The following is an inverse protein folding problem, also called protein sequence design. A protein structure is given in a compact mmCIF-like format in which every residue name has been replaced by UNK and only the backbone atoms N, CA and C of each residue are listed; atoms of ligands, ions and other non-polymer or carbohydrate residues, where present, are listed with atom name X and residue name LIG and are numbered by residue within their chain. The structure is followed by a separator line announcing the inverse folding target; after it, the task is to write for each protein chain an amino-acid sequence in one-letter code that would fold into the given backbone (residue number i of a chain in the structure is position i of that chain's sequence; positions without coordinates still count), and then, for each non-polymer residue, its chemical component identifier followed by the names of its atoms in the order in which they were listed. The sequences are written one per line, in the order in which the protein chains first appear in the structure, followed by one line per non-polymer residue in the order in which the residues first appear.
data_IF_075621047427
#
_entry.id   IF_075621047427
#
_cell.length_a   1.000
_cell.length_b   1.000
_cell.length_c   1.000
_cell.angle_alpha   90.00
_cell.angle_beta   90.00
_cell.angle_gamma   90.00
#
_symmetry.space_group_name_H-M   'P 1'
#
loop_
_entity.id
_entity.type
_entity.pdbx_description
1 polymer ?
#
# COMPACT_ATOMS: atom_id res chain seq x y z
N UNK A 1 4.61 20.14 -0.22
CA UNK A 1 4.65 20.81 -1.96
C UNK A 1 3.86 19.94 -3.07
N UNK A 2 4.17 18.29 -2.48
CA UNK A 2 3.68 17.24 -3.75
C UNK A 2 2.62 16.71 -2.88
N UNK A 3 2.12 16.38 -1.51
CA UNK A 3 1.16 15.81 -1.23
C UNK A 3 -0.26 17.39 -1.53
N UNK A 4 -0.04 18.52 -0.99
CA UNK A 4 -1.02 19.66 -1.19
C UNK A 4 -0.96 19.64 -3.08
N UNK A 5 -0.18 19.44 -3.66
CA UNK A 5 -0.39 19.18 -5.20
C UNK A 5 -1.39 18.05 -5.40
N UNK A 6 -1.27 16.99 -4.82
CA UNK A 6 -2.06 15.67 -5.60
C UNK A 6 -3.16 16.42 -4.63
N UNK A 7 -3.37 16.36 -3.62
CA UNK A 7 -4.84 16.88 -3.06
C UNK A 7 -5.45 17.95 -3.97
N UNK A 8 -5.20 18.81 -4.20
CA UNK A 8 -5.65 19.59 -4.84
C UNK A 8 -6.00 19.70 -6.67
N UNK A 9 -5.22 18.88 -6.85
CA UNK A 9 -5.38 17.91 -8.46
C UNK A 9 -6.50 17.08 -8.50
N UNK A 10 -6.50 16.45 -7.12
CA UNK A 10 -7.93 14.90 -6.82
C UNK A 10 -9.17 15.72 -6.61
N UNK A 11 -8.99 17.00 -5.75
CA UNK A 11 -10.29 17.60 -5.36
C UNK A 11 -10.86 18.19 -6.72
N UNK A 12 -10.20 18.95 -7.46
CA UNK A 12 -10.56 19.70 -8.24
C UNK A 12 -10.74 18.77 -9.57
N UNK A 13 -10.18 17.45 -9.94
CA UNK A 13 -10.94 16.22 -11.27
C UNK A 13 -12.02 16.05 -10.41
N UNK A 14 -12.04 15.51 -8.99
CA UNK A 14 -13.15 14.82 -8.64
C UNK A 14 -14.37 15.48 -8.88
N UNK A 15 -14.02 16.75 -8.31
CA UNK A 15 -15.63 17.81 -8.22
C UNK A 15 -15.90 18.08 -9.70
N UNK A 16 -15.33 18.42 -10.14
CA UNK A 16 -15.47 18.51 -11.74
C UNK A 16 -15.94 17.46 -12.60
N UNK A 17 -15.39 16.52 -12.65
CA UNK A 17 -16.13 15.20 -13.03
C UNK A 17 -17.50 14.36 -12.34
N UNK A 18 -17.83 14.61 -11.00
CA UNK A 18 -19.00 14.43 -10.35
C UNK A 18 -19.99 15.59 -10.98
N UNK A 19 -19.65 16.75 -10.94
CA UNK A 19 -20.52 18.07 -11.03
C UNK A 19 -20.76 17.23 -12.42
N UNK A 20 -20.24 17.39 -13.41
CA UNK A 20 -20.24 16.80 -15.40
C UNK A 20 -21.48 15.58 -15.20
N UNK A 21 -20.93 14.40 -14.36
CA UNK A 21 -21.90 13.20 -13.96
C UNK A 21 -23.00 13.60 -13.51
N UNK A 22 -23.07 14.19 -12.24
CA UNK A 22 -24.40 14.75 -11.86
C UNK A 22 -25.63 15.49 -12.92
N UNK A 23 -25.00 16.18 -13.56
CA UNK A 23 -25.41 16.91 -15.07
C UNK A 23 -25.93 16.35 -16.25
N UNK A 24 -25.46 15.06 -16.14
CA UNK A 24 -25.81 14.19 -17.37
C UNK A 24 -25.23 14.88 -18.53
N UNK A 25 -23.60 15.22 -18.55
CA UNK A 25 -23.36 15.36 -19.36
C UNK A 25 -21.75 15.12 -19.39
N UNK A 26 -20.58 15.41 -20.73
CA UNK A 26 -19.52 14.79 -20.81
C UNK A 26 -18.55 15.70 -19.73
N UNK A 27 -17.61 15.15 -18.99
CA UNK A 27 -16.55 16.20 -18.14
C UNK A 27 -15.75 16.83 -19.39
N UNK A 28 -15.98 18.82 -18.88
CA UNK A 28 -15.14 19.68 -19.84
C UNK A 28 -13.64 18.95 -19.81
N UNK A 29 -13.03 19.10 -21.41
CA UNK A 29 -12.32 18.87 -22.12
C UNK A 29 -11.11 18.98 -21.10
N UNK A 30 -10.94 20.35 -20.61
CA UNK A 30 -10.25 20.94 -20.12
C UNK A 30 -9.10 20.09 -18.89
N UNK A 31 -10.50 19.70 -18.09
CA UNK A 31 -10.03 18.60 -16.53
C UNK A 31 -8.80 17.56 -16.74
N UNK A 32 -9.13 16.80 -17.86
CA UNK A 32 -8.34 15.82 -18.63
C UNK A 32 -6.48 16.62 -18.66
N UNK A 33 -6.02 17.89 -18.57
CA UNK A 33 -5.05 18.44 -18.14
C UNK A 33 -4.63 17.84 -17.22
N UNK A 34 -5.37 17.97 -15.88
CA UNK A 34 -5.14 17.93 -14.19
C UNK A 34 -5.32 16.72 -14.02
N UNK A 35 -6.14 15.94 -14.60
CA UNK A 35 -5.62 14.28 -14.32
C UNK A 35 -4.40 13.67 -15.02
N UNK A 36 -4.00 14.00 -16.32
CA UNK A 36 -2.69 13.62 -16.45
C UNK A 36 -1.50 13.80 -16.30
N UNK A 37 -1.67 15.30 -15.14
CA UNK A 37 -0.67 15.91 -14.23
C UNK A 37 -0.75 15.59 -12.91
N UNK A 38 -2.01 14.78 -12.46
CA UNK A 38 -2.16 14.53 -11.11
C UNK A 38 -1.29 12.84 -11.40
N UNK A 39 -1.16 12.14 -12.47
CA UNK A 39 -0.20 11.12 -12.90
C UNK A 39 0.64 10.95 -12.17
N UNK A 40 1.91 12.41 -12.58
CA UNK A 40 3.25 12.28 -12.17
C UNK A 40 3.38 12.88 -10.62
N UNK A 41 2.41 13.64 -10.44
CA UNK A 41 2.13 13.82 -9.02
C UNK A 41 2.23 12.21 -8.08
N UNK A 42 1.09 11.80 -8.35
CA UNK A 42 0.93 10.40 -7.20
C UNK A 42 2.08 9.41 -7.89
N UNK A 43 3.54 9.44 -8.65
CA UNK A 43 4.48 8.91 -8.75
C UNK A 43 5.45 9.54 -7.73
N UNK A 44 5.08 10.61 -7.64
CA UNK A 44 6.29 11.55 -7.16
C UNK A 44 5.90 11.82 -5.55
N UNK A 45 4.64 11.26 -4.73
CA UNK A 45 4.25 11.24 -3.40
C UNK A 45 5.20 10.03 -3.18
N UNK A 46 5.08 8.41 -3.49
CA UNK A 46 5.38 7.54 -3.19
C UNK A 46 7.28 7.26 -3.45
N UNK A 47 7.90 8.35 -3.87
CA UNK A 47 8.85 8.37 -4.24
C UNK A 47 9.52 9.52 -3.30
N UNK A 48 8.91 10.71 -3.18
CA UNK A 48 9.25 11.45 -2.14
C UNK A 48 9.21 11.14 -1.06
N UNK A 49 8.41 10.28 -0.93
CA UNK A 49 8.48 9.25 0.63
C UNK A 49 9.43 8.47 1.08
N UNK A 50 9.40 7.66 -0.19
CA UNK A 50 10.66 6.88 0.02
C UNK A 50 12.00 7.25 0.45
N UNK A 51 12.21 8.65 -0.30
CA UNK A 51 13.42 9.55 -0.60
C UNK A 51 14.05 10.11 0.96
N UNK A 52 12.71 10.34 1.12
CA UNK A 52 12.51 10.92 2.85
C UNK A 52 13.51 10.00 3.95
N UNK A 53 13.13 8.71 3.61
CA UNK A 53 13.75 7.54 4.10
C UNK A 53 15.21 7.13 3.76
N UNK A 54 15.17 7.50 2.69
CA UNK A 54 16.89 6.69 2.38
C UNK A 54 18.18 8.22 2.69
N UNK A 55 17.29 9.69 2.72
CA UNK A 55 17.99 10.85 3.04
C UNK A 55 18.54 10.81 4.52
N UNK A 56 17.92 9.90 5.18
CA UNK A 56 18.67 9.82 6.67
C UNK A 56 20.00 9.45 7.01
N UNK A 57 21.06 10.33 7.73
CA UNK A 57 22.05 9.47 7.95
C UNK A 57 21.90 8.35 9.05
N UNK A 58 23.24 7.20 8.47
CA UNK A 58 23.67 6.22 9.99
C UNK A 58 22.86 5.21 9.28
N UNK A 59 21.29 5.18 8.64
CA UNK A 59 20.44 4.64 8.13
C UNK A 59 20.90 3.57 7.14
N UNK A 60 21.24 2.38 7.12
CA UNK A 60 21.93 1.62 5.99
C UNK A 60 20.46 1.16 5.63
N UNK A 61 19.74 0.46 5.80
CA UNK A 61 18.55 -0.27 5.43
C UNK A 61 18.05 0.40 4.59
N UNK A 62 17.83 1.48 4.96
CA UNK A 62 17.14 2.71 3.96
C UNK A 62 17.80 3.45 3.06
N UNK A 63 19.08 3.06 2.79
CA UNK A 63 19.98 3.62 1.52
C UNK A 63 20.34 2.64 1.02
N UNK A 64 19.30 2.73 -0.22
CA UNK A 64 19.04 1.81 -1.07
C UNK A 64 18.36 2.84 -2.47
N UNK A 65 19.01 2.57 -3.16
CA UNK A 65 18.15 2.94 -4.71
C UNK A 65 16.94 2.26 -5.13
N UNK A 66 16.36 0.60 -4.32
CA UNK A 66 15.18 -0.43 -5.01
C UNK A 66 14.68 0.63 -4.25
N UNK A 67 14.43 1.05 -2.98
CA UNK A 67 13.42 2.02 -2.33
C UNK A 67 12.29 2.47 -2.76
N UNK A 68 12.62 3.47 -3.87
CA UNK A 68 11.80 4.15 -4.56
C UNK A 68 10.85 3.37 -4.83
N UNK A 69 11.35 2.52 -6.06
CA UNK A 69 10.71 1.39 -6.97
C UNK A 69 9.63 0.77 -5.95
N UNK A 70 10.50 0.03 -5.02
CA UNK A 70 9.64 -0.52 -3.86
C UNK A 70 8.30 -0.15 -2.66
N UNK A 71 8.25 1.15 -2.92
CA UNK A 71 7.09 1.84 -2.86
C UNK A 71 6.25 2.35 -3.70
N UNK A 72 7.16 2.24 -5.10
CA UNK A 72 5.66 2.28 -5.89
C UNK A 72 5.31 1.11 -6.44
N UNK A 73 5.31 0.07 -6.43
CA UNK A 73 5.07 -1.12 -6.67
C UNK A 73 4.00 -1.60 -5.58
N UNK A 74 4.31 -1.18 -4.06
CA UNK A 74 3.46 -1.51 -3.22
C UNK A 74 2.24 -0.89 -3.09
N UNK A 75 2.51 0.56 -3.45
CA UNK A 75 1.65 1.71 -3.59
C UNK A 75 0.71 0.94 -4.68
N UNK A 76 0.79 0.50 -5.98
CA UNK A 76 0.20 0.34 -7.15
C UNK A 76 -0.64 -1.33 -6.87
N UNK A 77 -0.01 -1.84 -5.66
CA UNK A 77 -0.81 -3.07 -5.55
C UNK A 77 -1.99 -3.21 -3.88
N UNK A 78 -1.45 -2.35 -3.20
CA UNK A 78 -2.12 -2.12 -1.50
C UNK A 78 -3.29 -0.90 -2.15
N UNK A 79 -3.32 0.29 -2.74
CA UNK A 79 -4.25 1.20 -3.08
C UNK A 79 -5.23 0.44 -3.19
N UNK A 80 -5.12 -0.28 -5.21
CA UNK A 80 -6.45 -0.96 -5.78
C UNK A 80 -6.97 -2.34 -4.92
N UNK A 81 -5.97 -3.15 -4.24
CA UNK A 81 -6.78 -4.23 -2.70
C UNK A 81 -7.50 -2.93 -2.23
N UNK A 82 -7.31 -2.36 -1.58
CA UNK A 82 -8.20 -1.68 -0.78
C UNK A 82 -8.92 -0.92 -1.19
N UNK A 83 -9.52 -0.72 -2.55
CA UNK A 83 -10.46 -0.45 -3.41
C UNK A 83 -11.03 -1.63 -3.71
N UNK A 84 -10.61 -2.47 -4.03
CA UNK A 84 -11.38 -3.51 -4.44
C UNK A 84 -11.86 -4.57 -2.76
N UNK A 85 -11.68 -4.02 -2.01
CA UNK A 85 -12.24 -4.39 -0.54
C UNK A 85 -13.57 -3.72 -0.27
N UNK A 86 -13.37 -2.42 -0.37
CA UNK A 86 -14.28 -1.21 -0.48
C UNK A 86 -15.11 -1.36 -1.40
N UNK A 87 -14.92 -1.89 -2.60
CA UNK A 87 -16.22 -2.43 -3.40
C UNK A 87 -16.69 -3.45 -3.22
N UNK A 88 -16.63 -4.66 -2.19
CA UNK A 88 -16.89 -5.51 -1.32
C UNK A 88 -17.81 -5.59 -1.00
N UNK A 89 -17.23 -4.26 0.12
CA UNK A 89 -18.25 -3.69 1.18
C UNK A 89 -19.36 -2.60 0.37
N UNK A 90 -19.14 -2.39 -0.12
CA UNK A 90 -20.28 -1.28 -0.95
C UNK A 90 -21.02 -2.23 -2.11
N UNK A 91 -20.76 -3.64 -2.34
CA UNK A 91 -21.51 -4.55 -3.17
C UNK A 91 -22.39 -4.68 -2.03
N UNK A 92 -22.33 -4.98 -0.81
CA UNK A 92 -22.75 -6.05 0.37
C UNK A 92 -24.32 -5.02 1.02
N UNK A 93 -23.82 -3.53 0.88
CA UNK A 93 -24.54 -2.11 1.49
C UNK A 93 -25.30 -1.43 1.33
N UNK A 94 -24.71 -1.29 -0.32
CA UNK A 94 -25.08 -0.20 -0.98
C UNK A 94 -25.80 -0.64 -2.67
N UNK A 95 -25.77 -2.10 -2.73
CA UNK A 95 -25.89 -2.41 -3.73
C UNK A 95 -24.96 -2.42 -5.14
N UNK A 96 -23.95 -1.64 -4.91
CA UNK A 96 -23.12 -0.88 -5.91
C UNK A 96 -22.25 -2.18 -6.49
N UNK A 97 -22.82 -2.10 -8.08
CA UNK A 97 -21.68 -2.71 -8.79
C UNK A 97 -20.27 -2.36 -9.85
N UNK A 98 -19.26 -2.01 -9.24
CA UNK A 98 -18.36 -1.97 -9.90
C UNK A 98 -17.89 -2.80 -10.95
N UNK A 99 -18.47 -3.53 -11.55
CA UNK A 99 -18.66 -3.90 -12.86
C UNK A 99 -17.40 -5.23 -13.08
N UNK A 100 -17.73 -6.57 -13.19
CA UNK A 100 -16.61 -7.72 -13.45
C UNK A 100 -15.31 -6.85 -14.42
N UNK A 101 -15.52 -6.10 -15.60
CA UNK A 101 -13.93 -5.87 -16.09
C UNK A 101 -13.23 -5.14 -15.58
N UNK A 102 -14.37 -3.86 -14.70
CA UNK A 102 -12.95 -3.31 -13.47
C UNK A 102 -12.26 -4.00 -12.66
N UNK A 103 -12.93 -4.98 -11.89
CA UNK A 103 -12.29 -5.70 -10.97
C UNK A 103 -11.51 -6.61 -11.43
N UNK A 104 -11.66 -7.24 -13.16
CA UNK A 104 -10.41 -7.77 -13.24
C UNK A 104 -9.23 -7.06 -13.83
N UNK A 105 -9.26 -6.08 -13.92
CA UNK A 105 -8.50 -5.18 -14.56
C UNK A 105 -7.50 -4.42 -13.31
N UNK A 106 -8.08 -4.50 -12.25
CA UNK A 106 -7.84 -3.77 -11.19
C UNK A 106 -6.97 -5.33 -10.28
N UNK A 107 -7.51 -6.72 -10.53
CA UNK A 107 -6.95 -7.77 -9.39
C UNK A 107 -5.59 -7.73 -10.67
N UNK A 108 -5.50 -7.55 -12.31
CA UNK A 108 -4.31 -7.81 -13.03
C UNK A 108 -3.33 -6.89 -12.45
N UNK A 109 -3.79 -5.62 -11.82
CA UNK A 109 -2.81 -4.88 -11.79
C UNK A 109 -1.69 -4.89 -10.49
N UNK A 110 -2.80 -5.85 -9.42
CA UNK A 110 -2.54 -5.85 -8.06
C UNK A 110 -1.40 -6.50 -8.21
N UNK A 111 -1.71 -8.02 -9.02
CA UNK A 111 -0.82 -9.27 -9.08
C UNK A 111 0.45 -9.21 -9.58
N UNK A 112 0.52 -7.64 -10.96
CA UNK A 112 1.70 -7.99 -11.30
C UNK A 112 2.50 -6.80 -10.12
N UNK A 113 1.76 -5.83 -9.77
CA UNK A 113 2.49 -4.92 -8.78
C UNK A 113 3.11 -5.66 -7.45
N UNK A 114 2.43 -6.70 -6.90
CA UNK A 114 3.06 -7.65 -5.38
C UNK A 114 4.01 -8.45 -6.07
N UNK A 115 4.16 -9.03 -7.83
CA UNK A 115 5.27 -10.14 -7.99
C UNK A 115 6.87 -8.90 -8.35
N UNK A 116 6.32 -7.69 -8.63
CA UNK A 116 7.09 -7.04 -8.94
C UNK A 116 7.89 -6.51 -7.48
N UNK A 117 6.86 -6.28 -6.14
CA UNK A 117 6.81 -5.91 -5.10
C UNK A 117 8.09 -6.70 -4.46
N UNK A 118 7.86 -8.14 -4.73
CA UNK A 118 8.47 -9.41 -4.03
C UNK A 118 9.73 -9.63 -4.83
N UNK A 119 9.71 -9.11 -5.44
CA UNK A 119 10.67 -9.38 -6.82
C UNK A 119 12.10 -8.18 -6.12
N UNK A 120 11.42 -7.21 -6.14
CA UNK A 120 12.55 -5.93 -5.23
C UNK A 120 12.81 -6.08 -3.53
N UNK A 121 12.12 -6.75 -2.90
CA UNK A 121 12.14 -7.16 -1.79
C UNK A 121 13.41 -8.71 -1.56
N UNK A 122 13.31 -9.26 -2.53
CA UNK A 122 14.45 -10.30 -2.67
C UNK A 122 15.44 -9.95 -3.31
N UNK A 123 15.20 -8.99 -3.78
CA UNK A 123 16.63 -7.87 -4.58
C UNK A 123 17.36 -7.65 -3.17
N UNK A 124 16.79 -6.67 -2.06
CA UNK A 124 16.91 -6.54 -0.82
C UNK A 124 18.26 -7.37 -0.11
N UNK A 125 17.66 -8.79 -0.42
CA UNK A 125 17.87 -9.43 0.74
C UNK A 125 19.19 -10.37 -0.11
N UNK A 126 19.20 -10.16 -1.44
CA UNK A 126 20.90 -10.73 -2.34
C UNK A 126 21.32 -9.77 -2.62
N UNK A 127 21.42 -8.69 -2.37
CA UNK A 127 22.59 -7.49 -2.14
C UNK A 127 23.04 -7.63 -1.17
N UNK A 128 22.13 -7.34 0.20
CA UNK A 128 22.26 -7.48 1.43
C UNK A 128 23.78 -8.80 1.31
N UNK A 129 23.11 -9.88 1.50
CA UNK A 129 24.12 -10.99 1.58
C UNK A 129 25.12 -11.12 0.98
N UNK A 130 25.17 -10.86 -0.19
CA UNK A 130 25.68 -11.18 -1.75
C UNK A 130 27.00 -10.16 -1.19
N UNK A 131 26.87 -8.45 -0.83
CA UNK A 131 27.80 -8.01 -0.91
C UNK A 131 28.29 -8.17 0.66
N UNK A 132 27.79 -8.89 1.52
CA UNK A 132 27.78 -8.94 2.57
C UNK A 132 27.93 -7.51 3.43
N UNK A 133 27.12 -6.12 3.32
CA UNK A 133 26.69 -5.13 4.06
C UNK A 133 26.13 -5.12 5.14
N UNK A 134 27.02 -5.27 6.86
CA UNK A 134 26.55 -5.26 7.21
C UNK A 134 25.55 -5.00 8.25
N UNK A 135 25.15 -3.23 7.81
CA UNK A 135 23.86 -2.88 8.38
C UNK A 135 22.64 -3.02 7.50
N UNK A 136 22.46 -3.74 6.47
CA UNK A 136 21.58 -4.12 5.68
C UNK A 136 21.18 -5.69 6.01
N UNK A 137 21.92 -6.08 6.33
CA UNK A 137 22.04 -8.02 6.99
C UNK A 137 21.45 -7.99 8.04
N UNK A 138 21.88 -7.13 9.22
CA UNK A 138 21.37 -6.95 10.12
C UNK A 138 19.82 -6.65 10.43
N UNK A 139 19.43 -5.71 10.01
CA UNK A 139 18.44 -5.31 9.49
C UNK A 139 17.23 -6.44 8.97
N UNK A 140 17.84 -6.95 8.14
CA UNK A 140 17.00 -8.15 7.33
C UNK A 140 17.14 -9.40 8.25
N UNK A 141 18.01 -9.90 9.41
CA UNK A 141 17.89 -10.95 10.32
C UNK A 141 17.23 -10.63 11.55
N UNK A 142 17.00 -9.61 11.74
CA UNK A 142 16.26 -8.70 12.83
C UNK A 142 14.91 -8.85 12.49
N UNK A 143 14.30 -8.54 11.20
CA UNK A 143 13.14 -9.02 10.51
C UNK A 143 12.81 -10.57 10.34
N UNK A 144 13.53 -11.06 9.53
CA UNK A 144 13.30 -12.70 9.75
C UNK A 144 13.45 -13.75 10.42
N UNK A 145 14.85 -13.59 11.31
CA UNK A 145 15.44 -14.81 11.78
C UNK A 145 15.67 -14.79 13.43
N UNK A 146 15.41 -12.95 13.57
CA UNK A 146 15.86 -12.59 15.18
C UNK A 146 17.18 -12.00 15.17
N UNK A 147 17.86 -11.22 15.66
CA UNK A 147 19.21 -10.45 15.99
C UNK A 147 19.89 -10.81 17.05
N UNK A 148 20.80 -11.57 17.46
CA UNK A 148 21.31 -11.56 18.66
C UNK A 148 22.54 -10.27 19.20
N UNK A 149 22.21 -9.75 19.83
CA UNK A 149 22.83 -8.25 20.22
C UNK A 149 23.22 -8.70 21.96
N UNK A 150 24.50 -8.67 22.37
CA UNK A 150 24.91 -8.75 23.89
C UNK A 150 24.29 -9.61 24.67
N UNK A 151 24.43 -11.11 23.79
CA UNK A 151 23.55 -12.29 24.57
C UNK A 151 22.22 -12.65 24.50
N UNK A 152 21.33 -11.36 24.30
CA UNK A 152 19.82 -11.28 24.06
C UNK A 152 19.37 -11.50 22.21
N UNK A 153 18.80 -12.19 21.95
CA UNK A 153 18.20 -12.11 21.13
C UNK A 153 16.92 -11.20 20.89
N UNK A 154 16.63 -10.46 19.90
CA UNK A 154 15.75 -9.32 19.74
C UNK A 154 15.04 -9.90 18.02
N UNK A 155 13.44 -10.12 18.74
CA UNK A 155 12.99 -11.19 17.36
C UNK A 155 11.41 -10.46 17.09
N UNK A 156 11.20 -9.19 18.28
CA UNK A 156 9.79 -9.02 18.51
C UNK A 156 8.95 -8.88 16.79
N UNK A 157 9.61 -8.48 15.88
CA UNK A 157 9.29 -8.21 14.36
C UNK A 157 8.96 -10.03 13.52
N UNK A 158 9.40 -10.60 14.22
CA UNK A 158 9.29 -12.13 13.42
C UNK A 158 8.28 -12.07 12.94
N UNK A 159 7.57 -12.63 13.75
CA UNK A 159 6.18 -13.37 13.65
C UNK A 159 5.19 -12.29 12.51
N UNK A 160 5.54 -10.96 12.44
CA UNK A 160 4.40 -10.11 11.96
C UNK A 160 5.44 -10.04 10.29
N UNK A 161 6.54 -10.43 10.25
CA UNK A 161 7.18 -10.44 9.00
C UNK A 161 6.92 -11.73 8.25
N UNK A 162 7.14 -12.71 9.19
CA UNK A 162 6.25 -14.56 8.68
C UNK A 162 5.17 -14.17 8.02
N UNK A 163 4.03 -13.68 8.81
CA UNK A 163 2.44 -13.35 8.53
C UNK A 163 2.54 -12.60 7.28
N UNK A 164 3.23 -11.78 7.20
CA UNK A 164 3.16 -10.72 6.23
C UNK A 164 3.76 -11.54 4.57
N UNK A 165 4.55 -12.44 5.13
CA UNK A 165 5.20 -13.18 3.68
C UNK A 165 4.06 -14.04 3.20
N UNK A 166 3.31 -15.14 4.77
CA UNK A 166 2.18 -16.08 4.05
C UNK A 166 1.57 -15.62 3.77
N UNK A 167 0.48 -13.94 3.89
CA UNK A 167 -0.48 -13.49 3.39
C UNK A 167 -0.04 -12.97 2.19
N UNK A 168 1.09 -12.75 1.39
CA UNK A 168 1.90 -12.23 0.44
C UNK A 168 1.13 -13.33 -0.47
N UNK A 169 1.81 -14.61 -0.24
CA UNK A 169 2.27 -15.62 -1.27
C UNK A 169 0.61 -15.97 -1.27
N UNK A 170 -0.05 -16.39 -0.53
CA UNK A 170 -1.59 -16.84 -0.01
C UNK A 170 -2.19 -16.66 -1.43
N UNK A 171 -2.16 -14.72 -0.58
CA UNK A 171 -3.02 -13.78 -2.05
C UNK A 171 -2.97 -13.75 -3.11
N UNK A 172 -1.62 -14.31 -3.39
CA UNK A 172 -1.17 -14.06 -4.69
C UNK A 172 -1.12 -15.32 -5.38
N UNK A 173 -1.27 -16.71 -4.19
CA UNK A 173 -1.76 -17.89 -4.65
C UNK A 173 -3.27 -18.05 -5.00
N UNK A 174 -3.91 -17.42 -4.63
CA UNK A 174 -5.40 -17.28 -5.19
C UNK A 174 -5.46 -16.37 -6.82
N UNK A 175 -4.89 -15.28 -6.71
CA UNK A 175 -4.96 -14.37 -8.07
C UNK A 175 -4.71 -15.18 -8.84
N UNK A 176 -3.09 -15.76 -9.05
CA UNK A 176 -2.89 -17.00 -9.46
C UNK A 176 -3.54 -17.86 -10.04
N UNK A 177 -4.36 -18.76 -9.24
CA UNK A 177 -5.24 -19.91 -9.83
C UNK A 177 -6.76 -19.24 -10.06
N UNK A 178 -7.06 -18.43 -9.61
CA UNK A 178 -8.10 -17.73 -10.59
C UNK A 178 -7.47 -17.34 -11.98
N UNK A 179 -6.79 -16.33 -12.20
CA UNK A 179 -6.09 -16.40 -13.73
C UNK A 179 -5.86 -17.68 -14.50
N UNK A 180 -5.32 -18.56 -14.12
CA UNK A 180 -4.49 -20.08 -14.76
C UNK A 180 -5.81 -21.01 -14.88
N UNK A 181 -6.87 -20.81 -13.79
CA UNK A 181 -8.35 -21.50 -13.96
C UNK A 181 -9.29 -20.95 -14.92
N UNK A 182 -8.80 -20.14 -15.18
CA UNK A 182 -9.53 -19.02 -16.02
C UNK A 182 -11.14 -18.58 -15.77
N UNK A 183 -10.93 -18.99 -14.17
CA UNK A 183 -12.24 -19.03 -13.24
C UNK A 183 -12.47 -17.10 -12.97
N UNK A 184 -13.74 -16.59 -12.50
CA UNK A 184 -13.98 -15.48 -11.76
C UNK A 184 -14.50 -15.66 -11.04
N UNK A 185 -14.03 -15.56 -9.74
CA UNK A 185 -14.85 -15.43 -8.44
C UNK A 185 -14.67 -14.06 -7.33
N UNK A 186 -15.48 -13.18 -7.36
CA UNK A 186 -15.40 -11.96 -6.28
C UNK A 186 -15.19 -11.96 -5.28
N UNK A 187 -15.32 -13.12 -4.44
CA UNK A 187 -15.08 -13.50 -2.88
C UNK A 187 -13.88 -14.23 -2.81
N UNK A 188 -13.39 -14.93 -3.91
CA UNK A 188 -12.25 -15.00 -3.76
C UNK A 188 -11.13 -14.08 -4.10
N UNK A 189 -11.34 -13.36 -4.90
CA UNK A 189 -10.30 -11.45 -5.57
C UNK A 189 -10.78 -10.99 -3.60
N UNK A 190 -11.79 -10.66 -3.76
CA UNK A 190 -11.62 -9.96 -2.09
C UNK A 190 -10.65 -10.54 -0.95
N UNK A 191 -10.94 -11.89 -0.60
CA UNK A 191 -10.26 -12.49 -0.13
C UNK A 191 -8.72 -12.65 -0.20
N UNK A 192 -7.88 -12.44 -1.26
CA UNK A 192 -7.49 -12.70 -1.76
C UNK A 192 -6.37 -10.81 -1.56
N UNK A 193 -7.39 -9.85 -2.35
CA UNK A 193 -6.97 -8.05 -1.71
C UNK A 193 -6.80 -8.25 -0.10
N UNK A 194 -7.75 -8.38 0.42
CA UNK A 194 -7.31 -8.52 1.97
C UNK A 194 -5.90 -8.81 2.19
N UNK A 195 -5.61 -10.38 2.28
CA UNK A 195 -4.36 -10.97 1.92
C UNK A 195 -3.19 -9.59 1.84
N UNK A 196 -3.46 -9.71 0.53
CA UNK A 196 -2.21 -8.64 0.17
C UNK A 196 -1.81 -7.17 0.73
N UNK A 197 -3.26 -6.66 1.09
CA UNK A 197 -3.52 -5.38 1.90
C UNK A 197 -2.55 -5.84 3.33
N UNK A 198 -3.27 -6.22 4.09
CA UNK A 198 -2.54 -6.67 5.27
C UNK A 198 -1.03 -6.98 5.07
N UNK A 199 -0.30 -7.91 4.54
CA UNK A 199 0.71 -7.88 4.20
C UNK A 199 1.76 -6.68 4.05
N UNK A 200 0.87 -6.08 3.09
CA UNK A 200 1.70 -4.87 2.44
C UNK A 200 2.02 -3.75 3.61
N UNK A 201 0.41 -3.93 4.51
CA UNK A 201 0.71 -3.10 5.47
C UNK A 201 1.73 -3.08 6.65
N UNK A 202 1.73 -4.76 6.70
CA UNK A 202 2.53 -5.17 7.81
C UNK A 202 4.29 -4.71 7.05
N UNK A 203 4.34 -5.29 6.08
CA UNK A 203 5.50 -4.85 5.35
C UNK A 203 5.78 -3.63 5.61
N UNK A 204 5.52 -2.99 4.85
CA UNK A 204 5.80 -1.18 4.70
C UNK A 204 5.30 -0.44 5.99
N UNK A 205 4.17 -0.68 6.95
CA UNK A 205 4.08 -0.03 8.50
C UNK A 205 5.55 -0.46 9.82
N UNK A 206 5.37 -1.81 9.80
CA UNK A 206 6.07 -2.42 10.78
C UNK A 206 7.42 -2.81 9.98
N UNK A 207 7.48 -3.50 9.18
CA UNK A 207 8.85 -4.25 8.43
C UNK A 207 9.55 -3.00 8.39
N UNK A 208 9.44 -2.35 7.09
CA UNK A 208 10.10 -1.29 6.67
C UNK A 208 10.76 -0.01 7.80
N UNK A 209 10.01 0.57 8.27
CA UNK A 209 9.71 1.16 8.77
C UNK A 209 10.69 1.24 10.55
N UNK A 210 10.32 -0.41 10.93
CA UNK A 210 11.04 -0.65 12.57
C UNK A 210 12.82 -0.75 11.74
N UNK A 211 12.93 -1.98 11.12
CA UNK A 211 13.78 -2.09 10.55
C UNK A 211 14.95 -1.27 9.92
N UNK A 212 14.63 -0.26 9.25
CA UNK A 212 15.45 0.91 9.31
C UNK A 212 16.12 1.66 10.61
N UNK A 213 15.36 1.61 11.55
CA UNK A 213 15.95 1.97 13.02
C UNK A 213 17.00 0.80 13.43
N UNK A 214 16.89 -0.24 13.35
CA UNK A 214 17.57 -1.12 13.77
C UNK A 214 18.53 -2.42 12.89
N UNK A 215 19.84 -2.13 13.13
CA UNK A 215 20.67 -1.09 14.17
C UNK A 215 20.75 0.04 13.96
N UNK A 216 20.72 0.69 14.90
CA UNK A 216 20.66 2.21 15.41
C UNK A 216 22.16 2.48 14.63
N UNK A 217 22.58 3.95 14.79
CA UNK A 217 24.11 4.82 13.87
C UNK A 217 24.72 4.06 15.02
N UNK A 218 24.45 4.02 16.17
CA UNK A 218 25.53 3.18 17.47
C UNK A 218 25.78 1.77 17.05
N UNK A 219 25.06 1.25 16.41
CA UNK A 219 25.26 -0.45 16.12
C UNK A 219 24.47 -0.68 17.36
N UNK A 220 23.79 -0.26 18.30
CA UNK A 220 22.80 -0.82 19.22
C UNK A 220 21.62 -1.33 19.12
N UNK A 221 20.85 -2.22 19.28
CA UNK A 221 19.89 -2.54 19.00
C UNK A 221 18.79 -2.38 19.98
N UNK A 222 17.40 -1.62 19.70
CA UNK A 222 16.40 -1.46 20.42
C UNK A 222 15.34 -1.72 19.71
N UNK A 223 14.08 -2.71 20.48
CA UNK A 223 13.14 -3.11 19.86
C UNK A 223 11.90 -2.13 20.55
N UNK A 224 10.97 -1.41 19.17
CA UNK A 224 10.47 -0.44 19.23
C UNK A 224 9.14 -1.28 19.68
N UNK A 225 8.13 -0.92 20.72
CA UNK A 225 7.02 -1.16 21.33
C UNK A 225 6.06 0.19 21.04
N UNK A 226 4.96 -0.12 20.59
CA UNK A 226 3.83 1.19 20.21
C UNK A 226 3.57 1.25 22.04
N UNK A 227 3.22 2.70 22.57
CA UNK A 227 2.45 3.39 23.49
C UNK A 227 0.90 3.10 23.11
N UNK A 228 0.32 3.37 24.49
CA UNK A 228 -1.64 3.38 24.24
C UNK A 228 -1.87 4.42 23.63
N UNK A 229 -0.97 6.00 23.67
CA UNK A 229 -1.19 6.85 22.54
C UNK A 229 -0.98 6.64 21.06
N UNK A 230 -0.10 6.33 20.74
CA UNK A 230 0.62 5.78 19.45
C UNK A 230 -0.47 5.02 18.80
N UNK A 231 -0.87 3.60 19.67
CA UNK A 231 -1.88 2.84 19.26
C UNK A 231 -3.13 3.94 18.70
N UNK A 232 -3.63 4.76 19.62
CA UNK A 232 -4.61 5.87 19.83
C UNK A 232 -4.44 6.85 19.02
N UNK A 233 -3.30 7.49 18.11
CA UNK A 233 -3.49 7.99 17.20
C UNK A 233 -3.83 7.38 16.04
N UNK A 234 -2.82 5.67 15.69
CA UNK A 234 -3.27 5.22 14.82
C UNK A 234 -4.55 4.48 14.27
N UNK A 235 -5.59 4.79 15.63
CA UNK A 235 -6.79 4.31 15.32
C UNK A 235 -7.40 5.73 14.34
N UNK A 236 -7.15 6.78 15.35
CA UNK A 236 -8.09 7.89 15.48
C UNK A 236 -7.42 8.34 13.70
N UNK A 237 -6.47 7.86 13.53
CA UNK A 237 -6.00 8.15 11.77
C UNK A 237 -6.89 7.42 10.64
N UNK A 238 -7.10 5.50 11.35
CA UNK A 238 -8.23 5.25 10.61
C UNK A 238 -9.33 5.64 10.80
N UNK A 239 -9.75 5.91 11.48
CA UNK A 239 -11.10 6.40 11.70
C UNK A 239 -11.87 7.72 11.22
N UNK A 240 -10.73 8.27 11.36
CA UNK A 240 -11.02 9.51 10.48
C UNK A 240 -10.97 9.32 8.68
N UNK A 241 -10.00 8.21 8.13
CA UNK A 241 -9.65 8.14 6.87
C UNK A 241 -10.75 7.40 6.68
N UNK A 242 -12.19 6.34 7.64
CA UNK A 242 -13.10 5.69 7.58
C UNK A 242 -14.44 6.42 7.37
N UNK A 243 -14.29 7.68 8.58
CA UNK A 243 -15.19 8.79 8.14
C UNK A 243 -15.23 9.60 6.63
N UNK A 244 -14.30 10.21 6.65
CA UNK A 244 -13.97 10.74 4.93
C UNK A 244 -14.84 9.94 4.08
N UNK A 245 -14.33 9.03 3.70
CA UNK A 245 -14.39 8.13 2.77
C UNK A 245 -15.78 7.53 2.51
N UNK A 246 -16.80 7.51 3.65
CA UNK A 246 -18.04 7.28 3.99
C UNK A 246 -19.21 7.85 3.70
N UNK A 247 -18.75 9.50 4.16
CA UNK A 247 -18.73 10.93 3.66
C UNK A 247 -19.06 11.28 2.15
N UNK A 248 -17.62 10.90 1.36
CA UNK A 248 -17.67 10.89 -0.18
C UNK A 248 -18.61 9.76 -0.85
N UNK A 249 -18.02 9.01 -0.62
CA UNK A 249 -19.48 7.17 -0.89
C UNK A 249 -20.86 7.87 -1.28
N UNK A 250 -21.15 8.55 0.43
CA UNK A 250 -22.57 8.88 0.43
C UNK A 250 -22.96 10.05 -0.58
N UNK A 251 -22.13 10.71 -0.74
CA UNK A 251 -22.14 11.82 -1.75
C UNK A 251 -22.35 11.37 -3.35
N UNK A 252 -21.49 10.42 -3.84
CA UNK A 252 -20.98 9.88 -4.83
C UNK A 252 -22.27 8.61 -5.17
N UNK A 253 -22.69 8.03 -4.17
CA UNK A 253 -23.83 7.11 -4.45
C UNK A 253 -25.36 8.26 -4.47
N UNK A 254 -25.16 8.95 -3.78
CA UNK A 254 -26.36 10.57 -3.95
C UNK A 254 -26.71 10.93 -5.54
N UNK A 255 -25.20 11.14 -5.79
CA UNK A 255 -25.57 11.54 -7.61
C UNK A 255 -25.92 10.20 -8.33
N UNK A 256 -25.58 9.37 -8.29
CA UNK A 256 -25.49 7.90 -8.97
C UNK A 256 -27.03 7.63 -9.05
N UNK A 257 -27.90 7.70 -8.03
CA UNK A 257 -29.19 7.76 -7.74
C UNK A 257 -30.04 8.69 -8.50
N UNK A 258 -29.62 9.78 -8.12
CA UNK A 258 -29.89 11.24 -8.78
C UNK A 258 -29.86 10.99 -10.47
N UNK A 259 -29.39 10.06 -11.01
CA UNK A 259 -28.82 9.78 -12.24
C UNK A 259 -29.77 8.75 -12.96
N UNK A 260 -30.22 7.97 -12.08
CA UNK A 260 -30.98 6.68 -12.47
C UNK A 260 -32.41 6.64 -12.24
N UNK A 261 -33.04 7.63 -11.78
CA UNK A 261 -34.48 8.30 -11.31
C UNK A 261 -34.40 9.37 -12.45
#
# INVERSE_FOLDING_TARGET
CVLWGYLLLNLLCGWVILTAERKQVAPPKWIYFFVYLSLPFAVSIHTVTAMLYCGLPGRHFWLSAIIAPRFLASAFAAGPALILIACAVMKKFANFDAGEEAIKKMTTIIMYAVIINTFFFLLEFFVGYYSEVPGHMHSLEYLFFGLEHHGEVYNNLVPFMWTATLFNFAGLGILGYLKIAKIFDFRLVTVASILIFLALWTDKGLGFVFAGFVPNPLEEVTEYYPTLNEIGITIGVWATGFLLLTLLYKIALGVEEEVEH
#
